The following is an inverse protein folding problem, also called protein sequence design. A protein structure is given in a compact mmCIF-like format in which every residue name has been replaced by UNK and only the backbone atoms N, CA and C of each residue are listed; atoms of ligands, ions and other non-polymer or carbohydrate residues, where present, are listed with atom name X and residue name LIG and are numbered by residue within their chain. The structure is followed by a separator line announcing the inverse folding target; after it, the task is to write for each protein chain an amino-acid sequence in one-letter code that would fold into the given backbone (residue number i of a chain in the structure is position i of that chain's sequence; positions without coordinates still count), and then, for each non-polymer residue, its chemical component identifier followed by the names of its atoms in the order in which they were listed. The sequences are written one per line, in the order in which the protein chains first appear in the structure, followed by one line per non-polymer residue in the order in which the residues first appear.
data_IF_839069691596
#
_entry.id   IF_839069691596
#
_cell.length_a   1.000
_cell.length_b   1.000
_cell.length_c   1.000
_cell.angle_alpha   90.00
_cell.angle_beta   90.00
_cell.angle_gamma   90.00
#
_symmetry.space_group_name_H-M   'P 1'
#
loop_
_entity.id
_entity.type
_entity.pdbx_description
1 polymer ?
#
# COMPACT_ATOMS: atom_id res chain seq x y z
N UNK A 1 -10.82 -14.40 -14.13
CA UNK A 1 -9.19 -14.50 -14.13
C UNK A 1 -8.61 -13.84 -13.19
N UNK A 2 -7.60 -14.20 -12.84
CA UNK A 2 -6.49 -12.48 -12.42
C UNK A 2 -5.29 -13.22 -13.27
N UNK A 3 -4.86 -12.43 -14.46
CA UNK A 3 -4.22 -12.08 -15.13
C UNK A 3 -2.75 -11.21 -14.96
N UNK A 4 -1.62 -11.42 -14.24
CA UNK A 4 -0.87 -11.63 -13.25
C UNK A 4 0.31 -10.97 -14.18
N UNK A 5 1.20 -10.04 -15.04
CA UNK A 5 2.23 -10.27 -15.28
C UNK A 5 3.42 -9.93 -15.13
N UNK A 6 4.36 -10.50 -15.27
CA UNK A 6 6.05 -10.17 -14.74
C UNK A 6 6.13 -8.55 -15.56
N UNK A 7 7.17 -8.07 -14.68
CA UNK A 7 7.67 -6.91 -15.31
C UNK A 7 9.47 -6.31 -15.20
N UNK A 8 10.00 -5.87 -15.36
CA UNK A 8 11.41 -5.45 -15.13
C UNK A 8 11.15 -4.26 -13.86
N UNK A 9 11.48 -4.55 -13.11
CA UNK A 9 11.73 -3.95 -11.47
C UNK A 9 12.50 -2.58 -11.58
N UNK A 10 12.32 -1.49 -11.64
CA UNK A 10 13.21 -0.42 -11.02
C UNK A 10 13.60 -0.72 -9.30
N UNK A 11 14.59 -1.02 -9.33
CA UNK A 11 15.24 -1.52 -7.66
C UNK A 11 16.10 -1.13 -6.81
N UNK A 12 15.87 -0.70 -5.53
CA UNK A 12 17.18 -0.05 -4.89
C UNK A 12 18.79 -0.88 -5.43
N UNK A 13 19.62 -1.03 -5.13
CA UNK A 13 20.92 -1.40 -4.55
C UNK A 13 20.61 -1.79 -3.44
N UNK A 14 21.22 -2.79 -3.36
CA UNK A 14 20.48 -3.50 -1.82
C UNK A 14 21.18 -2.90 -0.59
N UNK A 15 22.58 -2.18 -0.99
CA UNK A 15 22.92 -1.62 0.55
C UNK A 15 22.48 0.13 0.40
N UNK A 16 21.59 0.40 -0.19
CA UNK A 16 20.86 1.75 -0.30
C UNK A 16 19.73 1.40 0.03
N UNK A 17 18.56 0.10 0.13
CA UNK A 17 17.17 0.06 0.40
C UNK A 17 17.03 0.51 1.41
N UNK A 18 17.57 0.52 2.58
CA UNK A 18 17.23 0.87 3.21
C UNK A 18 17.13 2.68 3.82
N UNK A 19 17.93 3.31 3.28
CA UNK A 19 18.03 4.71 2.76
C UNK A 19 17.07 5.12 1.89
N UNK A 20 16.49 4.37 1.22
CA UNK A 20 15.49 4.81 0.41
C UNK A 20 14.26 4.48 0.52
N UNK A 21 13.85 3.24 1.44
CA UNK A 21 12.62 2.93 1.96
C UNK A 21 12.21 4.12 2.49
N UNK A 22 10.65 4.10 2.25
CA UNK A 22 10.02 5.51 3.41
C UNK A 22 8.68 4.57 4.00
N UNK A 23 8.06 5.35 5.10
CA UNK A 23 6.93 5.36 5.50
C UNK A 23 5.58 5.17 4.58
N UNK A 24 4.12 4.94 4.68
CA UNK A 24 3.67 5.50 3.81
C UNK A 24 3.03 6.88 3.42
N UNK A 25 3.36 7.29 2.64
CA UNK A 25 2.55 9.14 2.14
C UNK A 25 1.81 9.03 2.46
N UNK A 26 0.79 8.76 2.71
CA UNK A 26 -0.47 9.20 2.93
C UNK A 26 -0.75 9.16 4.25
N UNK A 27 -0.05 8.60 5.01
CA UNK A 27 -0.45 9.06 6.70
C UNK A 27 1.01 9.66 7.53
N UNK A 28 1.56 11.06 6.53
CA UNK A 28 2.30 11.74 7.21
C UNK A 28 1.93 13.00 6.28
N UNK A 29 2.47 13.96 7.57
CA UNK A 29 2.28 15.46 7.05
C UNK A 29 3.44 15.52 6.67
N UNK A 30 3.73 16.48 5.88
CA UNK A 30 4.78 17.71 4.97
C UNK A 30 5.77 17.78 6.07
N UNK A 31 5.48 18.14 7.51
CA UNK A 31 6.16 18.59 8.27
C UNK A 31 7.06 17.17 8.91
N UNK A 32 6.50 16.44 9.03
CA UNK A 32 7.27 14.64 8.91
C UNK A 32 8.12 14.22 8.80
N UNK A 33 7.19 14.79 7.66
CA UNK A 33 8.41 13.73 5.63
C UNK A 33 9.55 14.65 5.74
N UNK A 34 9.17 15.95 5.94
CA UNK A 34 10.67 16.81 5.40
C UNK A 34 11.71 16.49 7.12
N UNK A 35 11.44 15.94 8.19
CA UNK A 35 11.94 15.92 9.57
C UNK A 35 12.53 14.61 8.66
N UNK A 36 11.85 13.25 8.51
CA UNK A 36 12.00 11.72 8.34
C UNK A 36 13.22 11.75 7.08
N UNK A 37 13.19 13.10 6.22
CA UNK A 37 14.24 12.90 4.78
C UNK A 37 15.16 13.65 5.47
N UNK A 38 15.33 14.25 6.29
CA UNK A 38 16.32 15.29 7.01
C UNK A 38 17.71 14.51 7.05
N UNK A 39 18.88 15.11 5.98
CA UNK A 39 19.83 15.07 5.70
C UNK A 39 20.40 13.68 5.45
N UNK A 40 18.99 12.95 4.36
CA UNK A 40 19.11 11.83 3.50
C UNK A 40 18.88 12.12 2.26
N UNK A 41 19.53 12.23 1.16
CA UNK A 41 19.34 12.73 0.05
C UNK A 41 18.49 11.80 -1.14
N UNK A 42 18.47 10.45 -0.57
CA UNK A 42 18.23 9.29 -1.13
C UNK A 42 16.90 8.50 -0.60
N UNK A 43 16.27 9.48 0.69
CA UNK A 43 15.05 9.17 1.08
C UNK A 43 13.82 9.53 -0.29
N UNK A 44 13.39 8.20 -0.22
CA UNK A 44 11.93 8.38 -1.66
C UNK A 44 10.73 9.30 -1.44
N UNK A 45 10.53 9.81 0.09
CA UNK A 45 9.75 10.81 0.53
C UNK A 45 9.92 12.08 -0.56
N UNK A 46 11.07 12.27 -1.15
CA UNK A 46 11.66 13.16 -1.76
C UNK A 46 10.57 12.96 -3.12
N UNK A 47 10.47 12.01 -3.54
CA UNK A 47 9.51 11.44 -4.32
C UNK A 47 7.87 11.72 -4.56
N UNK A 48 7.47 10.69 -3.62
CA UNK A 48 6.31 10.69 -3.10
C UNK A 48 5.86 11.80 -2.26
N UNK A 49 6.29 12.78 -1.60
CA UNK A 49 5.89 13.99 -0.90
C UNK A 49 7.45 15.13 -1.56
N UNK A 50 7.25 15.07 -2.66
CA UNK A 50 8.36 16.33 -3.35
C UNK A 50 8.27 17.70 -2.43
N UNK A 51 6.91 18.27 -2.08
CA UNK A 51 6.63 19.33 -1.05
C UNK A 51 7.76 19.77 -0.16
N UNK A 52 8.33 18.51 0.38
CA UNK A 52 9.43 18.56 0.58
C UNK A 52 10.79 19.53 0.48
N UNK A 53 11.25 19.62 -0.41
CA UNK A 53 12.17 20.17 -1.24
C UNK A 53 11.49 21.03 -1.87
N UNK A 54 10.59 21.99 -1.49
CA UNK A 54 9.93 23.32 -1.63
C UNK A 54 10.08 24.09 -0.62
N UNK A 55 9.88 25.87 -0.89
CA UNK A 55 9.31 26.59 -0.24
C UNK A 55 8.14 26.55 0.53
N UNK A 56 8.56 26.21 2.23
CA UNK A 56 7.09 26.02 2.73
C UNK A 56 5.97 26.86 2.31
N UNK A 57 4.89 26.30 2.36
CA UNK A 57 3.49 27.01 1.50
C UNK A 57 3.30 26.70 0.35
N UNK A 58 4.03 26.16 -0.41
CA UNK A 58 3.89 25.48 -1.78
C UNK A 58 2.64 24.66 -2.15
N UNK A 59 1.79 25.43 -2.82
CA UNK A 59 0.08 24.30 -3.15
C UNK A 59 0.91 23.20 -3.14
N UNK A 60 -0.14 21.69 -2.64
CA UNK A 60 0.63 20.54 -2.90
C UNK A 60 0.24 19.78 -4.32
N UNK A 61 -0.50 20.35 -4.59
CA UNK A 61 -0.72 20.12 -6.16
C UNK A 61 -0.47 20.83 -7.20
N UNK A 62 0.40 21.45 -6.79
CA UNK A 62 0.98 22.48 -7.98
C UNK A 62 1.72 21.69 -8.99
N UNK A 63 1.87 22.31 -10.37
CA UNK A 63 2.92 21.82 -10.97
C UNK A 63 4.17 21.23 -10.33
N UNK A 64 4.58 22.36 -10.32
CA UNK A 64 5.97 22.54 -9.74
C UNK A 64 6.51 21.60 -8.49
N UNK A 65 5.78 20.67 -8.07
CA UNK A 65 5.57 19.71 -6.80
C UNK A 65 5.54 18.05 -7.37
N UNK A 66 4.92 17.86 -8.53
CA UNK A 66 5.26 16.90 -9.53
C UNK A 66 6.19 16.98 -10.22
N UNK A 67 6.70 18.26 -10.81
CA UNK A 67 8.21 18.59 -11.08
C UNK A 67 9.29 18.07 -10.76
N UNK A 68 9.29 18.82 -9.23
CA UNK A 68 10.27 18.43 -8.57
C UNK A 68 10.05 16.60 -8.01
N UNK A 69 9.19 15.79 -7.97
CA UNK A 69 8.94 14.64 -7.70
C UNK A 69 9.64 13.72 -9.01
N UNK A 70 9.40 14.52 -9.80
CA UNK A 70 10.29 13.30 -11.23
C UNK A 70 11.44 13.83 -11.59
N UNK A 71 11.83 15.44 -11.09
CA UNK A 71 13.09 15.33 -10.75
C UNK A 71 14.18 14.50 -9.84
N UNK A 72 13.59 14.72 -8.69
CA UNK A 72 14.01 13.61 -7.86
C UNK A 72 14.09 12.12 -7.97
N UNK A 73 13.14 11.85 -8.77
CA UNK A 73 12.93 10.19 -9.02
C UNK A 73 14.49 9.93 -10.17
N UNK A 74 14.11 10.89 -11.29
CA UNK A 74 15.50 10.95 -12.42
C UNK A 74 16.88 10.71 -11.91
N UNK A 75 16.85 11.34 -10.74
CA UNK A 75 17.92 12.00 -9.99
C UNK A 75 18.70 10.67 -9.16
N UNK A 76 17.73 9.64 -8.80
CA UNK A 76 17.69 8.31 -8.29
C UNK A 76 18.09 6.92 -9.27
N UNK A 77 17.65 7.35 -10.57
CA UNK A 77 17.98 6.26 -11.42
C UNK A 77 19.36 6.81 -11.95
N UNK A 78 19.92 8.41 -12.63
CA UNK A 78 20.78 8.91 -13.07
C UNK A 78 21.86 8.24 -12.37
N UNK A 79 21.87 8.44 -10.63
CA UNK A 79 23.07 8.49 -10.02
C UNK A 79 23.32 6.94 -9.10
N UNK A 80 22.18 6.17 -10.06
CA UNK A 80 22.12 4.36 -10.33
C UNK A 80 21.88 3.85 -8.78
N UNK A 81 20.98 4.66 -7.80
CA UNK A 81 21.08 4.00 -6.59
C UNK A 81 19.56 3.14 -6.71
N UNK A 82 18.91 3.75 -8.08
CA UNK A 82 17.62 2.94 -8.62
C UNK A 82 18.15 2.17 -10.17
N UNK A 83 18.16 0.43 -9.78
CA UNK A 83 18.65 0.24 -11.29
C UNK A 83 16.93 -0.58 -11.57
N UNK A 84 17.12 -0.57 -12.94
CA UNK A 84 16.11 -1.28 -14.02
C UNK A 84 16.77 -2.65 -13.94
N UNK A 85 16.03 -3.63 -13.90
CA UNK A 85 16.33 -5.38 -14.09
C UNK A 85 16.38 -5.36 -15.55
N UNK A 86 17.24 -6.27 -15.89
CA UNK A 86 17.64 -6.51 -17.19
C UNK A 86 16.28 -6.80 -18.10
N UNK A 87 15.69 -7.80 -17.34
CA UNK A 87 14.72 -8.77 -18.23
C UNK A 87 13.06 -8.42 -16.75
N UNK A 88 11.96 -8.96 -17.50
CA UNK A 88 10.57 -9.09 -16.57
C UNK A 88 10.96 -9.93 -15.66
N UNK A 89 10.50 -10.06 -14.81
CA UNK A 89 10.29 -11.11 -13.30
C UNK A 89 9.09 -10.92 -12.80
N UNK A 90 8.69 -11.73 -12.04
CA UNK A 90 8.22 -11.78 -10.79
C UNK A 90 8.97 -11.89 -9.41
N UNK A 91 8.25 -11.34 -8.52
CA UNK A 91 9.08 -11.03 -7.49
C UNK A 91 8.35 -11.12 -6.17
N UNK A 92 9.06 -11.75 -5.07
CA UNK A 92 8.29 -11.74 -3.64
C UNK A 92 8.81 -10.24 -3.24
N UNK A 93 7.60 -10.29 -1.92
CA UNK A 93 8.16 -9.14 -1.02
C UNK A 93 7.34 -9.21 0.25
N UNK A 94 8.84 -9.53 1.43
CA UNK A 94 7.95 -10.10 2.76
C UNK A 94 8.37 -8.86 3.51
N UNK A 95 7.07 -8.61 4.10
CA UNK A 95 7.57 -8.42 5.21
C UNK A 95 7.36 -8.77 6.92
N UNK A 96 8.35 -8.94 7.71
CA UNK A 96 8.79 -9.55 8.97
C UNK A 96 7.81 -7.71 10.33
N UNK A 97 6.98 -8.11 10.82
CA UNK A 97 6.43 -7.30 12.25
C UNK A 97 6.13 -8.02 13.52
N UNK A 98 7.09 -7.47 13.58
CA UNK A 98 6.92 -8.56 15.15
C UNK A 98 7.09 -10.18 14.99
N UNK A 99 6.31 -10.69 15.26
CA UNK A 99 6.29 -12.61 15.56
C UNK A 99 5.09 -13.00 13.87
N UNK A 100 4.68 -11.63 13.12
CA UNK A 100 3.90 -11.52 12.19
C UNK A 100 4.74 -11.93 11.17
N UNK A 101 4.47 -12.75 10.10
CA UNK A 101 5.60 -12.75 8.71
C UNK A 101 4.23 -12.89 7.45
N UNK A 102 4.57 -12.23 6.45
CA UNK A 102 3.46 -12.13 5.36
C UNK A 102 4.99 -12.09 4.14
N UNK A 103 4.70 -12.89 3.24
CA UNK A 103 5.57 -12.80 1.76
C UNK A 103 4.13 -12.71 0.36
N UNK A 104 3.94 -11.79 -0.41
CA UNK A 104 3.31 -11.73 -1.54
C UNK A 104 4.50 -11.39 -2.54
N UNK A 105 3.79 -12.06 -3.59
CA UNK A 105 4.18 -12.15 -5.12
C UNK A 105 4.23 -10.48 -5.62
N UNK A 106 5.01 -10.03 -6.03
CA UNK A 106 4.79 -8.53 -6.67
C UNK A 106 4.85 -9.24 -8.51
N UNK A 107 4.22 -8.14 -8.51
CA UNK A 107 3.68 -8.26 -10.50
C UNK A 107 2.77 -6.79 -10.85
N UNK A 108 2.74 -7.49 -12.68
CA UNK A 108 2.07 -6.27 -12.89
C UNK A 108 0.29 -6.76 -13.17
N UNK A 109 -0.06 -6.31 -12.17
CA UNK A 109 -2.13 -6.32 -12.23
C UNK A 109 -3.07 -5.88 -13.51
N UNK A 110 -3.91 -6.20 -14.02
CA UNK A 110 -4.55 -5.98 -15.32
C UNK A 110 -6.02 -4.43 -14.67
N UNK A 111 -4.96 -3.53 -15.41
CA UNK A 111 -6.24 -2.46 -15.46
C UNK A 111 -7.90 -2.82 -16.19
N UNK A 112 -7.35 -3.73 -16.98
CA UNK A 112 -9.40 -4.20 -17.28
C UNK A 112 -9.81 -5.11 -16.21
N UNK A 113 -8.78 -6.21 -15.43
CA UNK A 113 -9.95 -6.99 -14.68
C UNK A 113 -10.02 -6.30 -13.14
N UNK A 114 -9.37 -5.00 -13.03
CA UNK A 114 -9.83 -4.12 -11.98
C UNK A 114 -10.92 -3.39 -12.50
N UNK A 115 -11.29 -2.56 -13.81
CA UNK A 115 -12.68 -2.24 -14.41
C UNK A 115 -13.87 -3.22 -14.50
N UNK A 116 -13.51 -4.51 -15.07
CA UNK A 116 -15.10 -5.48 -15.32
C UNK A 116 -15.15 -5.94 -13.80
N UNK A 117 -14.04 -5.58 -13.17
CA UNK A 117 -14.80 -6.40 -11.60
C UNK A 117 -14.34 -7.60 -11.03
N UNK A 118 -13.58 -8.01 -11.62
CA UNK A 118 -12.49 -9.42 -11.42
C UNK A 118 -11.78 -9.19 -10.67
N UNK A 119 -11.11 -7.77 -10.26
CA UNK A 119 -10.45 -7.37 -9.43
C UNK A 119 -11.61 -6.55 -8.57
N UNK A 120 -11.89 -6.96 -7.39
CA UNK A 120 -12.92 -6.86 -6.70
C UNK A 120 -12.36 -5.37 -5.37
N UNK A 121 -13.29 -4.33 -5.39
CA UNK A 121 -13.23 -3.06 -4.52
C UNK A 121 -13.76 -3.56 -3.66
N UNK A 122 -13.87 -3.03 -2.25
CA UNK A 122 -14.57 -2.63 -0.79
C UNK A 122 -15.01 -1.24 -0.30
N UNK A 123 -14.52 -0.51 -1.05
CA UNK A 123 -14.37 0.86 -0.32
C UNK A 123 -14.92 1.88 -1.76
N UNK A 124 -15.24 3.13 -1.85
CA UNK A 124 -15.19 4.19 -2.96
C UNK A 124 -14.29 5.07 -3.03
N UNK A 125 -13.75 5.16 -4.15
CA UNK A 125 -12.22 5.84 -4.31
C UNK A 125 -12.87 7.52 -4.48
N UNK A 126 -11.67 8.68 -3.91
CA UNK A 126 -12.05 10.00 -4.18
C UNK A 126 -11.94 10.55 -5.36
N UNK A 127 -12.20 11.77 -5.76
CA UNK A 127 -11.71 12.06 -7.31
C UNK A 127 -10.13 12.62 -7.20
N UNK A 128 -10.50 13.80 -5.85
CA UNK A 128 -8.90 14.77 -5.63
C UNK A 128 -7.82 13.75 -5.61
N UNK A 129 -8.13 12.58 -4.56
CA UNK A 129 -7.14 11.36 -4.24
C UNK A 129 -6.37 11.00 -5.56
N UNK A 130 -7.82 10.56 -6.28
CA UNK A 130 -7.41 9.64 -8.02
C UNK A 130 -6.38 11.28 -8.75
N UNK A 131 -7.12 11.95 -9.03
CA UNK A 131 -6.10 13.37 -9.78
C UNK A 131 -4.68 13.19 -9.10
N UNK A 132 -4.39 13.75 -7.91
CA UNK A 132 -3.27 13.59 -7.65
C UNK A 132 -2.22 12.43 -7.91
N UNK A 133 -2.61 11.10 -7.84
CA UNK A 133 -2.03 9.76 -8.27
C UNK A 133 -2.03 9.87 -9.75
N UNK A 134 -3.13 10.24 -10.56
CA UNK A 134 -2.76 10.50 -11.69
C UNK A 134 -1.61 11.30 -11.93
N UNK A 135 -1.65 12.46 -11.53
CA UNK A 135 -0.16 13.33 -11.83
C UNK A 135 0.88 13.11 -11.60
N UNK A 136 1.00 12.53 -10.29
CA UNK A 136 2.06 11.56 -10.32
C UNK A 136 2.91 10.28 -10.66
N UNK A 137 1.78 9.56 -11.40
CA UNK A 137 2.39 8.47 -12.24
C UNK A 137 2.33 9.11 -13.76
N UNK A 138 2.16 10.16 -14.53
CA UNK A 138 1.77 10.81 -15.17
C UNK A 138 3.46 11.65 -15.57
N UNK A 139 3.43 12.31 -14.31
CA UNK A 139 4.85 12.99 -14.00
C UNK A 139 6.07 12.25 -13.70
N UNK A 140 5.99 10.78 -13.20
CA UNK A 140 6.83 10.38 -12.67
C UNK A 140 7.00 9.33 -14.25
N UNK A 141 6.29 8.88 -14.90
CA UNK A 141 5.85 7.56 -15.72
C UNK A 141 6.45 6.68 -15.31
N UNK A 142 5.92 6.10 -13.97
CA UNK A 142 6.38 5.16 -13.33
C UNK A 142 5.11 5.04 -11.72
N UNK A 143 4.97 3.84 -11.52
CA UNK A 143 4.46 3.39 -10.48
C UNK A 143 5.06 3.01 -9.26
N UNK A 144 4.81 3.89 -8.20
CA UNK A 144 5.84 3.56 -7.06
C UNK A 144 5.43 3.41 -5.85
N UNK A 145 4.28 3.06 -5.67
CA UNK A 145 3.33 2.11 -4.72
C UNK A 145 2.50 1.27 -5.35
N UNK A 146 2.92 -0.01 -4.48
CA UNK A 146 2.42 -1.06 -5.33
C UNK A 146 0.71 -1.11 -4.70
N UNK A 147 -0.20 -1.45 -5.52
CA UNK A 147 -1.41 -1.95 -4.65
C UNK A 147 -1.18 -3.45 -4.00
N UNK A 148 -2.10 -3.38 -2.47
CA UNK A 148 -2.00 -4.91 -1.47
C UNK A 148 -3.52 -5.33 -2.10
N UNK A 149 -2.87 -6.57 -2.60
CA UNK A 149 -3.88 -7.59 -3.28
C UNK A 149 -4.20 -8.74 -2.15
N UNK A 150 -5.17 -9.78 -2.28
CA UNK A 150 -5.32 -11.19 -1.47
C UNK A 150 -6.35 -11.99 -2.42
N UNK A 151 -5.51 -13.03 -2.37
CA UNK A 151 -6.19 -14.13 -3.10
C UNK A 151 -6.62 -15.20 -2.41
N UNK A 152 -7.24 -16.24 -2.37
CA UNK A 152 -7.55 -17.24 -1.45
C UNK A 152 -6.29 -18.41 -1.63
N UNK A 153 -5.94 -18.94 -0.44
CA UNK A 153 -4.68 -19.78 -0.45
C UNK A 153 -4.42 -20.85 -1.45
N UNK A 154 -3.73 -20.87 -2.08
CA UNK A 154 -3.36 -21.82 -2.98
C UNK A 154 -1.74 -22.34 -2.44
N UNK A 155 -2.34 -23.54 -2.27
CA UNK A 155 -1.04 -24.72 -1.67
C UNK A 155 0.13 -24.96 -2.80
N UNK A 156 0.05 -24.77 -3.98
CA UNK A 156 0.78 -25.02 -4.59
C UNK A 156 1.84 -23.87 -5.18
N UNK A 157 1.62 -22.83 -4.82
CA UNK A 157 1.68 -21.12 -4.97
C UNK A 157 2.64 -21.08 -3.76
N UNK A 158 2.38 -21.73 -2.25
CA UNK A 158 2.67 -21.93 -0.94
C UNK A 158 3.91 -21.97 -1.28
N UNK A 159 4.04 -23.45 -1.68
CA UNK A 159 5.10 -24.05 -1.67
C UNK A 159 5.93 -23.71 -2.75
N UNK A 160 6.36 -23.23 -3.91
CA UNK A 160 7.17 -22.37 -4.50
C UNK A 160 7.51 -21.19 -3.65
N UNK A 161 6.40 -20.29 -2.93
CA UNK A 161 7.22 -19.11 -2.01
C UNK A 161 7.55 -19.76 -0.74
N UNK A 162 7.48 -20.77 -0.10
CA UNK A 162 8.44 -21.07 0.95
C UNK A 162 9.63 -21.72 0.60
N UNK A 163 9.89 -22.13 -0.81
CA UNK A 163 11.26 -22.62 -0.72
C UNK A 163 12.08 -21.80 -1.77
N UNK A 164 11.48 -20.49 -2.49
CA UNK A 164 12.30 -19.36 -3.07
C UNK A 164 12.90 -18.62 -1.65
N UNK A 165 12.37 -18.27 -0.65
CA UNK A 165 12.31 -18.04 0.78
C UNK A 165 13.61 -18.00 1.66
N UNK A 166 13.92 -19.30 1.16
CA UNK A 166 15.08 -20.13 1.66
C UNK A 166 16.70 -19.85 0.90
N UNK A 167 16.43 -19.01 -0.28
CA UNK A 167 17.63 -18.79 -0.91
C UNK A 167 18.18 -17.09 -0.30
N UNK A 168 19.10 -16.68 -0.40
CA UNK A 168 19.38 -15.31 -0.41
C UNK A 168 18.78 -14.06 -0.76
N UNK A 169 18.36 -13.29 0.02
CA UNK A 169 17.31 -12.41 -0.22
C UNK A 169 18.09 -10.73 -1.34
N UNK A 170 17.42 -10.74 -2.39
CA UNK A 170 17.85 -9.95 -3.21
C UNK A 170 18.16 -8.35 -2.16
N UNK A 171 17.61 -7.97 -1.44
CA UNK A 171 17.30 -7.10 -0.15
C UNK A 171 17.04 -7.20 0.65
N UNK A 172 17.32 -6.95 1.77
CA UNK A 172 17.22 -7.39 3.31
C UNK A 172 17.85 -6.66 4.38
N UNK A 173 16.70 -5.86 4.70
CA UNK A 173 17.28 -4.76 5.57
C UNK A 173 15.90 -4.30 6.70
N UNK A 174 16.19 -3.65 7.95
CA UNK A 174 15.35 -3.59 9.05
C UNK A 174 15.25 -2.25 8.72
N UNK A 175 13.73 -1.56 8.69
CA UNK A 175 13.14 0.26 8.64
C UNK A 175 13.33 0.44 10.26
N UNK A 176 13.49 1.50 10.35
CA UNK A 176 13.11 2.84 11.43
C UNK A 176 12.33 2.14 12.72
N UNK A 177 11.12 1.56 11.97
CA UNK A 177 10.01 1.15 12.45
C UNK A 177 9.90 -0.18 13.57
N UNK A 178 10.77 -0.75 12.70
CA UNK A 178 10.93 -2.30 13.26
C UNK A 178 11.00 -3.40 12.35
N UNK A 179 10.05 -2.48 11.20
CA UNK A 179 9.90 -3.56 10.18
C UNK A 179 11.27 -4.32 9.44
N UNK A 180 11.31 -5.78 9.15
CA UNK A 180 12.19 -6.20 8.13
C UNK A 180 11.17 -6.33 7.00
N UNK A 181 11.78 -5.88 6.40
CA UNK A 181 11.72 -6.00 4.68
C UNK A 181 12.82 -7.01 4.00
N UNK A 182 12.28 -7.88 3.18
CA UNK A 182 12.93 -8.58 2.52
C UNK A 182 12.71 -9.18 0.50
N UNK A 183 13.11 -8.98 -0.40
CA UNK A 183 12.79 -9.58 -1.35
C UNK A 183 13.18 -10.29 -1.77
N UNK A 184 13.10 -11.26 -3.12
CA UNK A 184 13.64 -12.31 -4.17
C UNK A 184 12.74 -12.41 -5.48
N UNK A 185 13.49 -12.53 -6.12
CA UNK A 185 13.49 -12.43 -7.96
C UNK A 185 13.47 -13.99 -8.41
N UNK A 186 12.26 -14.37 -8.76
CA UNK A 186 11.63 -15.38 -9.81
C UNK A 186 11.85 -14.90 -11.27
N UNK A 187 12.79 -15.58 -11.46
CA UNK A 187 13.31 -15.10 -12.58
C UNK A 187 13.36 -16.31 -13.47
N UNK A 188 13.21 -18.02 -12.98
CA UNK A 188 13.49 -18.78 -13.97
C UNK A 188 12.03 -19.45 -14.21
N UNK A 189 12.65 -19.49 -15.47
CA UNK A 189 11.35 -19.43 -16.98
C UNK A 189 9.69 -20.28 -16.33
N UNK A 190 10.58 -21.73 -16.05
CA UNK A 190 9.48 -22.62 -15.57
C UNK A 190 8.86 -21.98 -13.62
N UNK A 191 9.13 -21.29 -13.10
CA UNK A 191 9.19 -20.66 -11.81
C UNK A 191 7.98 -19.87 -12.53
N UNK A 192 8.34 -18.69 -13.17
CA UNK A 192 7.55 -18.04 -13.76
C UNK A 192 6.28 -18.40 -14.24
N UNK A 193 6.35 -19.56 -15.70
CA UNK A 193 5.48 -19.53 -15.79
C UNK A 193 4.26 -20.30 -15.26
N UNK A 194 4.93 -21.08 -14.04
CA UNK A 194 3.89 -21.65 -13.39
C UNK A 194 3.00 -20.82 -12.39
N UNK A 195 3.51 -19.52 -12.07
CA UNK A 195 3.31 -18.43 -11.45
C UNK A 195 2.14 -18.13 -11.77
N UNK A 196 2.69 -17.50 -13.40
CA UNK A 196 1.33 -17.47 -14.35
C UNK A 196 0.25 -17.97 -14.44
N UNK A 197 0.50 -19.50 -14.77
CA UNK A 197 -0.81 -20.16 -14.76
C UNK A 197 -1.35 -20.50 -13.31
N UNK A 198 -1.24 -20.21 -12.61
CA UNK A 198 -1.61 -20.50 -10.64
C UNK A 198 -2.40 -19.65 -10.38
N UNK A 199 -1.84 -18.11 -11.00
CA UNK A 199 -2.93 -17.16 -11.43
C UNK A 199 -4.19 -17.05 -12.40
N UNK A 200 -3.51 -17.17 -13.56
CA UNK A 200 -4.55 -17.77 -14.36
C UNK A 200 -5.77 -18.33 -13.78
N UNK A 201 -6.22 -19.45 -12.63
CA UNK A 201 -7.21 -20.23 -12.20
C UNK A 201 -7.35 -19.43 -11.06
N UNK A 202 -7.03 -18.47 -10.56
CA UNK A 202 -7.80 -17.75 -9.50
C UNK A 202 -8.98 -16.99 -10.07
N UNK A 203 -10.12 -16.93 -9.56
CA UNK A 203 -11.41 -16.45 -10.09
C UNK A 203 -11.34 -14.92 -9.93
N UNK A 204 -10.89 -14.09 -8.82
CA UNK A 204 -10.84 -13.05 -8.32
C UNK A 204 -9.62 -12.83 -7.06
N UNK A 205 -9.12 -11.45 -7.56
CA UNK A 205 -8.28 -10.65 -6.77
C UNK A 205 -8.92 -9.72 -5.80
N UNK A 206 -8.88 -9.32 -4.47
CA UNK A 206 -9.59 -8.43 -4.02
C UNK A 206 -8.18 -7.63 -3.13
N UNK A 207 -8.59 -5.99 -3.51
CA UNK A 207 -7.87 -4.77 -3.07
C UNK A 207 -7.88 -4.92 -1.65
N UNK A 208 -6.55 -4.92 -0.28
CA UNK A 208 -6.87 -4.67 0.72
C UNK A 208 -6.40 -3.21 0.84
N UNK A 209 -5.72 -2.97 0.30
CA UNK A 209 -5.17 -1.03 0.13
C UNK A 209 -4.87 -0.94 -1.22
N UNK A 210 -4.88 0.46 -1.20
CA UNK A 210 -4.51 0.79 -2.62
C UNK A 210 -5.30 1.24 -3.57
N UNK A 211 -6.86 1.64 -3.25
CA UNK A 211 -7.54 1.83 -4.09
C UNK A 211 -7.84 2.80 -4.88
N UNK A 212 -7.20 4.03 -4.44
CA UNK A 212 -7.21 5.51 -5.27
C UNK A 212 -5.89 4.78 -6.47
N UNK A 213 -4.60 3.99 -5.96
CA UNK A 213 -4.13 3.73 -6.76
C UNK A 213 -3.97 3.05 -8.08
N UNK A 214 -4.78 1.74 -8.03
CA UNK A 214 -5.89 0.99 -9.08
C UNK A 214 -6.78 1.73 -9.76
N UNK A 215 -7.16 2.76 -9.45
CA UNK A 215 -8.05 3.48 -9.74
C UNK A 215 -7.63 4.74 -10.75
N UNK A 216 -6.60 5.51 -10.00
CA UNK A 216 -5.39 6.12 -11.29
C UNK A 216 -4.62 5.91 -12.17
N UNK A 217 -4.68 4.29 -12.30
CA UNK A 217 -3.92 3.49 -13.13
C UNK A 217 -5.06 3.16 -14.14
N UNK A 218 -6.44 2.66 -13.46
CA UNK A 218 -7.30 2.47 -14.41
C UNK A 218 -7.74 3.70 -15.27
N UNK A 219 -7.66 5.00 -15.36
CA UNK A 219 -7.90 5.84 -15.46
C UNK A 219 -7.27 6.20 -16.20
N UNK A 220 -5.56 6.42 -16.77
CA UNK A 220 -4.21 6.23 -17.28
C UNK A 220 -4.57 5.37 -18.08
N UNK A 221 -4.69 4.04 -17.55
CA UNK A 221 -5.20 3.20 -19.06
C UNK A 221 -5.80 3.64 -19.74
N UNK A 222 -7.35 3.96 -19.59
CA UNK A 222 -8.74 4.49 -20.28
C UNK A 222 -8.10 5.42 -21.25
N UNK A 223 -7.33 6.89 -20.99
CA UNK A 223 -6.60 7.57 -21.42
C UNK A 223 -6.45 7.38 -22.77
N UNK A 224 -5.38 6.45 -22.21
CA UNK A 224 -4.21 5.99 -23.56
C UNK A 224 -4.55 4.76 -24.05
N UNK A 225 -5.81 3.87 -24.08
CA UNK A 225 -6.36 2.66 -24.56
C UNK A 225 -5.54 1.73 -24.53
N UNK A 226 -4.59 1.43 -23.25
CA UNK A 226 -3.83 0.72 -22.95
C UNK A 226 -2.49 0.91 -23.69
N UNK A 227 -1.86 2.01 -24.67
CA UNK A 227 -0.84 2.67 -25.27
C UNK A 227 0.11 2.87 -24.01
N UNK A 228 1.55 2.97 -24.43
CA UNK A 228 2.44 3.14 -23.57
C UNK A 228 2.71 2.21 -22.07
N UNK A 229 2.35 1.14 -22.31
CA UNK A 229 2.36 -0.10 -21.26
C UNK A 229 1.36 0.30 -20.20
N UNK A 230 0.19 1.23 -20.20
CA UNK A 230 -0.75 1.53 -19.57
C UNK A 230 -1.71 0.61 -18.99
N UNK A 231 -1.98 -0.63 -19.72
CA UNK A 231 -2.80 -1.64 -19.20
C UNK A 231 -2.53 -1.93 -18.24
N UNK A 232 -1.58 -2.52 -17.00
CA UNK A 232 -1.36 -2.41 -15.87
C UNK A 232 -0.86 -1.62 -14.85
N UNK A 233 -1.05 -2.64 -13.57
CA UNK A 233 -0.51 -1.46 -12.42
C UNK A 233 0.06 -2.36 -11.72
N UNK A 234 1.47 -2.05 -10.58
CA UNK A 234 2.00 -2.46 -9.42
C UNK A 234 1.31 -3.04 -8.50
N UNK A 235 1.24 -4.26 -8.15
CA UNK A 235 0.86 -4.96 -7.09
C UNK A 235 1.93 -5.72 -5.94
N UNK A 236 1.67 -5.63 -4.88
CA UNK A 236 1.92 -7.27 -4.13
C UNK A 236 0.60 -8.05 -3.91
N UNK A 237 0.61 -9.24 -4.33
CA UNK A 237 -0.19 -9.51 -3.68
C UNK A 237 -0.36 -11.27 -3.08
N UNK A 238 -0.90 -11.15 -1.88
CA UNK A 238 -0.57 -12.06 -0.37
C UNK A 238 -1.62 -13.18 -0.48
N UNK A 239 -1.63 -14.28 -0.68
CA UNK A 239 -2.24 -15.39 0.29
C UNK A 239 -2.72 -14.79 1.48
N UNK A 240 -4.39 -15.11 1.33
CA UNK A 240 -5.48 -14.54 2.61
C UNK A 240 -5.29 -15.10 3.59
N UNK A 241 -4.99 -16.17 4.18
CA UNK A 241 -3.89 -17.13 5.32
C UNK A 241 -2.68 -16.19 6.23
N UNK A 242 -1.82 -15.50 5.50
CA UNK A 242 -0.62 -14.62 5.36
C UNK A 242 -1.07 -13.30 6.05
N UNK A 243 -2.47 -13.01 5.40
CA UNK A 243 -2.80 -11.17 5.68
C UNK A 243 -3.10 -11.57 6.91
N UNK A 244 -2.89 -10.23 8.08
CA UNK A 244 -3.57 -9.85 9.48
C UNK A 244 -4.70 -8.99 9.25
N UNK A 245 -5.80 -8.64 9.47
CA UNK A 245 -6.50 -7.84 9.23
C UNK A 245 -6.81 -6.99 10.52
N UNK A 246 -6.27 -5.61 10.62
CA UNK A 246 -6.49 -5.47 12.23
C UNK A 246 -7.50 -4.18 12.39
N UNK A 247 -8.15 -3.84 13.55
CA UNK A 247 -9.31 -3.15 13.57
C UNK A 247 -8.36 -1.71 13.26
N UNK A 248 -9.75 -0.74 12.73
CA UNK A 248 -8.99 0.62 12.68
C UNK A 248 -9.73 1.81 13.89
N UNK A 249 -9.02 2.30 14.55
CA UNK A 249 -9.46 3.02 15.68
C UNK A 249 -9.60 4.91 15.30
N UNK A 250 -10.48 4.89 15.72
CA UNK A 250 -10.90 6.45 15.58
C UNK A 250 -10.14 7.53 17.20
N UNK A 251 -9.34 8.42 17.19
CA UNK A 251 -9.65 9.21 17.78
C UNK A 251 -10.39 10.55 17.57
N UNK A 252 -11.47 10.95 18.70
CA UNK A 252 -11.88 12.38 18.47
C UNK A 252 -11.40 13.64 18.75
N UNK A 253 -11.04 14.65 18.57
CA UNK A 253 -9.99 15.56 18.94
C UNK A 253 -10.79 16.86 19.72
N UNK A 254 -12.59 16.35 20.00
CA UNK A 254 -12.93 17.24 20.63
C UNK A 254 -14.57 16.40 20.31
N UNK A 255 -15.56 17.06 21.31
CA UNK A 255 -17.18 16.80 21.54
C UNK A 255 -18.08 17.37 20.26
N UNK A 256 -17.45 18.54 19.22
CA UNK A 256 -17.96 18.84 18.50
C UNK A 256 -19.17 19.95 18.68
N UNK A 257 -18.67 20.61 19.96
CA UNK A 257 -19.28 21.69 20.73
C UNK A 257 -20.07 20.86 21.69
N UNK A 258 -20.31 19.40 22.17
CA UNK A 258 -21.09 19.17 23.07
C UNK A 258 -20.66 18.88 24.25
N UNK A 259 -21.57 18.96 25.64
CA UNK A 259 -21.37 18.31 26.88
C UNK A 259 -20.93 16.90 26.80
N UNK A 260 -19.86 16.00 27.60
CA UNK A 260 -19.85 14.53 27.88
C UNK A 260 -21.32 13.77 28.01
N UNK A 261 -22.19 14.42 29.01
CA UNK A 261 -23.55 14.16 29.16
C UNK A 261 -24.31 13.85 27.48
N UNK A 262 -24.12 15.06 26.94
CA UNK A 262 -24.93 15.55 25.55
C UNK A 262 -24.63 14.34 24.32
N UNK A 263 -23.15 14.09 24.42
CA UNK A 263 -22.56 13.14 23.97
C UNK A 263 -23.08 11.60 24.03
N UNK A 264 -23.14 11.60 25.51
CA UNK A 264 -23.62 9.82 26.01
C UNK A 264 -25.21 9.91 25.43
N UNK A 265 -25.73 10.87 25.81
CA UNK A 265 -27.20 10.67 25.52
C UNK A 265 -27.10 10.38 23.81
N UNK A 266 -26.52 11.17 22.84
CA UNK A 266 -26.44 10.90 21.60
C UNK A 266 -26.41 8.77 21.12
N UNK A 267 -25.14 9.01 21.90
CA UNK A 267 -24.73 7.71 21.91
C UNK A 267 -25.79 6.44 22.52
N UNK A 268 -26.74 6.81 23.54
CA UNK A 268 -27.91 6.24 24.09
C UNK A 268 -28.97 5.95 22.77
N UNK A 269 -28.39 6.59 22.36
CA UNK A 269 -30.04 6.76 21.09
C UNK A 269 -29.44 5.51 19.68
N UNK A 270 -28.52 5.24 19.83
CA UNK A 270 -28.05 4.44 18.87
C UNK A 270 -27.28 3.22 19.41
N UNK A 271 -26.81 2.89 20.56
CA UNK A 271 -26.21 2.01 21.63
C UNK A 271 -26.93 1.48 23.01
N UNK A 272 -26.95 0.67 23.21
CA UNK A 272 -26.43 0.15 24.61
C UNK A 272 -24.50 0.49 25.17
N UNK A 273 -25.09 1.16 25.89
CA UNK A 273 -23.51 1.72 26.92
C UNK A 273 -23.60 0.51 28.21
N UNK A 274 -22.22 -0.41 28.08
CA UNK A 274 -21.87 -0.67 28.97
C UNK A 274 -21.30 -0.20 29.78
N UNK A 275 -21.05 0.39 31.13
CA UNK A 275 -20.10 0.94 31.75
C UNK A 275 -18.64 0.39 32.26
N UNK A 276 -18.55 -1.10 32.39
CA UNK A 276 -17.52 -2.02 32.63
C UNK A 276 -17.31 -2.12 31.48
N UNK A 277 -16.59 -1.41 30.45
CA UNK A 277 -16.37 -2.26 28.81
C UNK A 277 -14.63 -2.21 28.40
N UNK A 278 -14.04 -2.79 27.49
CA UNK A 278 -13.13 -3.09 27.44
C UNK A 278 -12.68 -2.56 25.88
N UNK A 279 -11.31 -2.44 25.73
CA UNK A 279 -10.52 -1.67 24.33
C UNK A 279 -10.93 -2.56 23.20
N UNK A 280 -11.05 -3.96 23.31
CA UNK A 280 -11.29 -5.06 22.26
C UNK A 280 -12.97 -5.58 22.00
N UNK A 281 -13.83 -5.11 21.59
CA UNK A 281 -14.95 -5.91 21.58
C UNK A 281 -15.18 -7.21 21.60
N UNK A 282 -16.21 -7.62 22.21
CA UNK A 282 -16.39 -9.48 22.30
C UNK A 282 -17.09 -9.76 21.05
N UNK A 283 -17.62 -9.07 20.44
CA UNK A 283 -18.61 -9.72 19.30
C UNK A 283 -18.74 -8.40 18.42
N UNK A 284 -19.31 -9.26 17.18
CA UNK A 284 -20.35 -8.53 16.11
C UNK A 284 -21.32 -7.69 16.58
N UNK A 285 -21.24 -6.00 16.12
CA UNK A 285 -21.79 -5.06 16.62
C UNK A 285 -21.69 -4.64 17.49
N UNK A 286 -20.58 -4.59 18.48
CA UNK A 286 -19.97 -4.09 19.22
C UNK A 286 -18.63 -2.95 19.21
N UNK A 287 -18.28 -1.88 19.69
CA UNK A 287 -17.30 -1.26 19.55
C UNK A 287 -17.11 -0.69 21.19
N UNK A 288 -15.84 -0.99 21.02
CA UNK A 288 -14.86 0.05 22.37
C UNK A 288 -14.93 1.29 22.36
N UNK A 289 -15.35 1.84 23.08
CA UNK A 289 -15.41 3.22 24.00
C UNK A 289 -14.44 4.11 24.93
N UNK A 290 -13.34 4.96 24.65
CA UNK A 290 -12.93 5.20 25.45
C UNK A 290 -12.67 6.54 25.65
N UNK A 291 -13.47 7.23 26.84
CA UNK A 291 -13.77 8.16 27.22
C UNK A 291 -13.81 8.53 28.53
N UNK A 292 -13.54 10.05 29.31
CA UNK A 292 -12.94 9.97 30.39
C UNK A 292 -12.77 9.59 31.54
N UNK A 293 -11.31 8.91 31.00
CA UNK A 293 -10.25 7.55 31.68
C UNK A 293 -10.98 6.25 31.30
N UNK A 294 -12.49 6.33 31.17
CA UNK A 294 -12.60 4.99 31.00
C UNK A 294 -12.91 4.66 29.87
N UNK A 295 -12.86 3.09 29.50
CA UNK A 295 -13.33 1.96 28.46
C UNK A 295 -14.98 1.51 28.76
N UNK A 296 -15.32 2.16 27.71
CA UNK A 296 -17.37 1.53 27.98
C UNK A 296 -17.18 0.36 26.58
N UNK A 297 -18.38 -0.69 26.58
CA UNK A 297 -18.81 -1.23 25.33
C UNK A 297 -19.76 -1.02 24.74
N UNK A 298 -19.90 0.03 23.41
CA UNK A 298 -20.87 0.04 22.61
C UNK A 298 -21.76 -0.74 21.99
N UNK A 299 -22.91 -1.85 22.01
CA UNK A 299 -23.54 -2.60 21.67
C UNK A 299 -24.63 -1.84 21.02
N UNK A 300 -24.49 -2.06 19.37
CA UNK A 300 -25.84 -1.36 18.72
C UNK A 300 -27.05 -1.99 18.70
N UNK A 301 -28.32 -0.69 18.80
CA UNK A 301 -29.52 -1.57 19.25
C UNK A 301 -30.35 -2.48 17.76
N UNK A 302 -30.44 -3.18 17.96
CA UNK A 302 -31.29 -3.61 16.88
C UNK A 302 -32.59 -3.11 16.39
#
# INVERSE_FOLDING_TARGET
MAMLKPFAALRPKPDLAARICELPYDVLSSEEARRIAAGNPLSFLRVSKPEIDLPAGTPLHSDRVYEKGAQNFRKLVADGALRPDAQPHFYLYRQVMAAHSQTGIVAAASCAEYLDGSIKKHEFTRPDKEDDRVRHIEGLGAQTGPAFLVYRPVPALNQLIAAKIQSVPDVDFTAADGVRHSSWTIGDAKEMGFVAQQFAHIPSLYIADGHHRSAAAARIFQSRKGAARSGQFLAVIFSADEVRILPYNRALADLNGNSPRQLLEKLEAVFTIARAGAAVPGRKHEVGFYFQGRWRTLAFRR
#
